data_IF_510200869729
#
_entry.id   IF_510200869729
#
_cell.length_a   1.000
_cell.length_b   1.000
_cell.length_c   1.000
_cell.angle_alpha   90.00
_cell.angle_beta   90.00
_cell.angle_gamma   90.00
#
_symmetry.space_group_name_H-M   'P 1'
#
loop_
_entity.id
_entity.type
_entity.pdbx_description
1 polymer ?
#
# COMPACT_ATOMS: atom_id res chain seq x y z
N UNK A 1 -35.35 4.24 -7.11
CA UNK A 1 -35.97 3.96 -6.48
C UNK A 1 -36.22 2.53 -6.26
N UNK A 2 -35.43 1.47 -5.86
CA UNK A 2 -35.50 0.01 -5.66
C UNK A 2 -35.94 0.17 -4.01
N UNK A 3 -37.17 -0.41 -3.36
CA UNK A 3 -36.96 -0.47 -2.47
C UNK A 3 -36.37 -1.45 -1.43
N UNK A 4 -35.55 -2.13 -0.76
CA UNK A 4 -35.32 -2.55 -0.05
C UNK A 4 -36.03 -3.71 0.41
N UNK A 5 -35.83 -5.05 0.05
CA UNK A 5 -36.74 -6.16 0.03
C UNK A 5 -36.69 -6.35 1.51
N UNK A 6 -37.60 -6.96 1.77
CA UNK A 6 -38.53 -7.08 3.50
C UNK A 6 -36.92 -7.74 4.56
N UNK A 7 -36.21 -8.14 3.59
CA UNK A 7 -35.07 -8.96 4.56
C UNK A 7 -33.80 -7.75 4.49
N UNK A 8 -33.31 -6.82 3.46
CA UNK A 8 -32.51 -5.85 3.69
C UNK A 8 -33.22 -4.65 4.39
N UNK A 9 -33.98 -4.58 4.29
CA UNK A 9 -34.53 -3.11 5.61
C UNK A 9 -34.59 -4.11 6.97
N UNK A 10 -34.82 -5.38 7.44
CA UNK A 10 -34.56 -6.02 8.67
C UNK A 10 -32.93 -6.13 9.17
N UNK A 11 -32.16 -6.09 8.28
CA UNK A 11 -30.51 -5.96 8.27
C UNK A 11 -30.25 -4.41 8.80
N UNK A 12 -30.74 -3.60 7.97
CA UNK A 12 -30.74 -2.52 8.56
C UNK A 12 -31.19 -1.66 9.91
N UNK A 13 -32.42 -2.30 10.19
CA UNK A 13 -33.07 -2.03 11.23
C UNK A 13 -32.25 -2.43 12.44
N UNK A 14 -31.42 -3.45 12.14
CA UNK A 14 -30.80 -4.71 13.13
C UNK A 14 -30.04 -4.20 13.75
N UNK A 15 -29.27 -3.35 12.34
CA UNK A 15 -27.87 -2.14 12.76
C UNK A 15 -28.38 -1.18 13.50
N UNK A 16 -29.23 -0.04 12.89
CA UNK A 16 -29.95 1.02 13.65
C UNK A 16 -30.50 0.42 15.39
N UNK A 17 -30.70 -0.50 15.53
CA UNK A 17 -31.08 -0.76 16.92
C UNK A 17 -29.45 -1.64 17.52
N UNK A 18 -28.67 -1.63 17.54
CA UNK A 18 -27.30 -2.57 17.61
C UNK A 18 -28.06 -4.30 18.32
N UNK A 19 -28.45 -4.67 17.48
CA UNK A 19 -29.24 -5.75 17.60
C UNK A 19 -28.31 -6.89 17.34
N UNK A 20 -26.97 -7.07 17.78
CA UNK A 20 -26.01 -8.00 17.32
C UNK A 20 -26.61 -9.48 16.84
N UNK A 21 -27.47 -10.05 17.69
CA UNK A 21 -28.36 -11.35 17.65
C UNK A 21 -29.19 -11.39 16.72
N UNK A 22 -29.57 -10.53 16.51
CA UNK A 22 -30.68 -10.37 14.93
C UNK A 22 -29.71 -10.15 14.11
N UNK A 23 -29.13 -9.63 13.44
CA UNK A 23 -27.99 -8.69 12.46
C UNK A 23 -27.43 -10.74 12.54
N UNK A 24 -27.26 -11.16 13.15
CA UNK A 24 -26.13 -12.64 13.01
C UNK A 24 -26.99 -13.35 12.01
N UNK A 25 -28.24 -13.55 12.76
CA UNK A 25 -28.86 -14.74 11.90
C UNK A 25 -29.88 -14.14 10.47
N UNK A 26 -29.55 -13.09 10.32
CA UNK A 26 -30.22 -12.38 8.82
C UNK A 26 -29.17 -12.32 8.33
N UNK A 27 -28.28 -12.12 8.93
CA UNK A 27 -26.61 -12.04 7.76
C UNK A 27 -26.82 -13.35 7.28
N UNK A 28 -26.31 -14.35 8.04
CA UNK A 28 -26.37 -16.04 7.86
C UNK A 28 -27.28 -16.68 6.78
N UNK A 29 -28.67 -15.89 6.80
CA UNK A 29 -29.42 -16.62 5.38
C UNK A 29 -29.28 -15.52 4.24
N UNK A 30 -28.68 -14.32 4.34
CA UNK A 30 -28.74 -13.08 3.23
C UNK A 30 -28.16 -13.22 1.83
N UNK A 31 -28.61 -13.26 0.72
CA UNK A 31 -27.66 -13.37 -0.25
C UNK A 31 -26.54 -12.12 -0.60
N UNK A 32 -26.22 -11.76 -1.51
CA UNK A 32 -25.55 -10.92 -2.16
C UNK A 32 -25.89 -9.80 -2.45
N UNK A 33 -27.41 -9.64 -2.70
CA UNK A 33 -28.17 -8.62 -2.98
C UNK A 33 -28.62 -7.95 -1.59
N UNK A 34 -28.69 -8.60 -0.84
CA UNK A 34 -29.28 -8.01 0.68
C UNK A 34 -28.29 -7.87 1.60
N UNK A 35 -27.06 -8.40 1.80
CA UNK A 35 -26.08 -8.16 2.28
C UNK A 35 -25.47 -6.72 1.91
N UNK A 36 -25.40 -6.12 0.77
CA UNK A 36 -25.13 -5.56 0.39
C UNK A 36 -25.69 -4.26 -0.21
N UNK A 37 -27.26 -4.12 -0.23
CA UNK A 37 -28.64 -3.15 -0.62
C UNK A 37 -28.02 -2.43 -0.39
N UNK A 38 -28.50 -0.97 -0.54
CA UNK A 38 -28.54 0.30 -0.90
C UNK A 38 -29.88 1.25 0.14
N UNK A 39 -29.76 2.21 1.00
CA UNK A 39 -30.86 2.45 1.51
C UNK A 39 -30.30 4.28 1.80
N UNK A 40 -31.38 5.20 1.90
CA UNK A 40 -31.21 6.22 1.74
C UNK A 40 -31.68 6.67 3.01
N UNK A 41 -30.66 7.01 4.40
CA UNK A 41 -31.26 7.23 5.78
C UNK A 41 -31.84 8.56 5.87
N UNK A 42 -31.51 9.44 4.97
CA UNK A 42 -31.96 11.04 5.07
C UNK A 42 -32.13 11.38 3.57
N UNK A 43 -33.59 11.53 3.44
CA UNK A 43 -34.05 12.71 2.13
C UNK A 43 -33.71 13.88 1.68
N UNK A 44 -32.88 14.62 2.53
CA UNK A 44 -32.11 15.70 2.28
C UNK A 44 -30.86 16.14 1.62
N UNK A 45 -29.94 15.11 2.11
CA UNK A 45 -28.86 14.32 1.95
C UNK A 45 -29.08 13.10 0.69
N UNK A 46 -28.69 12.82 -0.56
CA UNK A 46 -28.42 12.20 -1.45
C UNK A 46 -27.53 10.84 -1.30
N UNK A 47 -27.01 11.00 0.07
CA UNK A 47 -26.35 9.72 0.85
C UNK A 47 -27.04 8.27 0.92
N UNK A 48 -26.52 7.47 -0.04
CA UNK A 48 -26.98 6.30 0.09
C UNK A 48 -26.07 5.09 1.25
N UNK A 49 -26.43 4.09 1.42
CA UNK A 49 -25.95 3.35 2.47
C UNK A 49 -25.91 2.54 2.64
N UNK A 50 -24.79 1.27 2.41
CA UNK A 50 -24.68 -0.20 2.27
C UNK A 50 -24.98 -0.74 3.81
N UNK A 51 -25.17 -1.79 4.72
CA UNK A 51 -25.52 -2.59 5.64
C UNK A 51 -24.00 -1.99 6.21
N UNK A 52 -22.69 -2.39 5.60
CA UNK A 52 -21.10 -2.37 6.04
C UNK A 52 -21.38 -0.71 6.70
N UNK A 53 -21.35 0.17 5.52
CA UNK A 53 -20.88 1.77 6.04
C UNK A 53 -22.03 1.94 7.55
N UNK A 54 -23.50 1.71 6.98
CA UNK A 54 -24.13 2.08 8.62
C UNK A 54 -23.40 0.93 9.61
N UNK A 55 -22.88 0.21 9.45
CA UNK A 55 -22.73 -0.08 10.70
C UNK A 55 -21.20 0.69 11.22
N UNK A 56 -20.23 0.89 10.27
CA UNK A 56 -18.96 1.11 10.90
C UNK A 56 -19.46 3.01 10.73
N UNK A 57 -20.52 3.58 10.08
CA UNK A 57 -20.84 5.40 10.59
C UNK A 57 -21.35 4.97 12.34
N UNK A 58 -21.95 4.01 12.73
CA UNK A 58 -22.58 4.17 14.27
C UNK A 58 -21.10 3.92 15.27
N UNK A 59 -20.02 3.08 14.58
CA UNK A 59 -19.48 1.93 15.65
C UNK A 59 -19.75 1.20 15.83
N UNK A 60 -20.40 0.68 15.27
CA UNK A 60 -21.13 -0.81 16.01
C UNK A 60 -20.00 -2.14 15.27
N UNK A 61 -19.26 -2.16 16.04
CA UNK A 61 -18.28 -3.20 16.39
C UNK A 61 -18.18 -4.42 16.03
N UNK A 62 -19.69 -4.93 16.48
CA UNK A 62 -20.26 -6.58 16.15
C UNK A 62 -20.90 -6.94 14.70
N UNK A 63 -21.56 -5.67 14.55
CA UNK A 63 -22.15 -5.47 13.41
C UNK A 63 -21.22 -5.40 12.01
N UNK A 64 -19.72 -4.66 12.31
CA UNK A 64 -18.73 -4.48 11.36
C UNK A 64 -18.20 -5.86 11.01
N UNK A 65 -18.16 -6.83 12.19
CA UNK A 65 -18.00 -7.85 12.13
C UNK A 65 -18.57 -9.56 11.38
N UNK A 66 -19.79 -9.08 11.67
CA UNK A 66 -20.39 -9.95 11.55
C UNK A 66 -20.70 -9.70 9.87
N UNK A 67 -20.82 -8.36 9.59
CA UNK A 67 -20.58 -8.39 7.97
C UNK A 67 -19.55 -8.74 7.25
N UNK A 68 -18.45 -8.47 7.73
CA UNK A 68 -17.31 -8.48 6.76
C UNK A 68 -16.70 -10.50 7.11
N UNK A 69 -17.58 -11.18 8.00
CA UNK A 69 -17.53 -12.28 8.01
C UNK A 69 -18.30 -13.13 6.36
N UNK A 70 -19.05 -12.03 5.90
CA UNK A 70 -19.96 -12.68 5.20
C UNK A 70 -19.24 -12.61 3.99
N UNK A 71 -19.40 -14.10 2.88
CA UNK A 71 -18.23 -14.31 1.64
C UNK A 71 -18.81 -13.42 0.42
N UNK A 72 -20.02 -13.04 0.50
CA UNK A 72 -20.53 -12.09 -0.66
C UNK A 72 -20.65 -10.29 -0.28
N UNK A 73 -20.06 -10.36 0.85
CA UNK A 73 -19.91 -9.09 1.30
C UNK A 73 -19.45 -7.93 0.47
N UNK A 74 -19.84 -6.88 -0.06
CA UNK A 74 -19.14 -6.03 -0.99
C UNK A 74 -18.61 -4.77 -0.28
N UNK A 75 -17.47 -4.97 0.23
CA UNK A 75 -16.40 -3.72 1.55
C UNK A 75 -16.61 -2.40 0.42
N UNK A 76 -16.48 -2.80 -1.13
CA UNK A 76 -16.15 -1.65 -1.75
C UNK A 76 -17.59 -0.92 -2.17
N UNK A 77 -17.48 0.39 -2.14
CA UNK A 77 -18.38 1.77 -1.98
C UNK A 77 -19.50 1.81 -3.42
N UNK A 78 -20.29 1.57 -3.59
CA UNK A 78 -21.20 1.74 -4.75
C UNK A 78 -20.98 3.70 -4.69
N UNK A 79 -21.51 4.01 -6.01
CA UNK A 79 -21.19 5.58 -6.52
C UNK A 79 -22.30 6.60 -5.79
N UNK A 80 -22.11 7.68 -4.82
CA UNK A 80 -22.45 8.72 -4.94
C UNK A 80 -22.65 8.28 -2.99
N UNK A 81 -22.15 6.99 -2.36
CA UNK A 81 -22.07 6.58 -0.67
C UNK A 81 -21.25 6.96 -0.40
N UNK A 82 -21.38 7.73 1.07
CA UNK A 82 -19.62 7.93 1.59
C UNK A 82 -18.80 7.05 1.57
N UNK A 83 -17.57 7.72 1.66
CA UNK A 83 -16.67 6.80 2.08
C UNK A 83 -16.38 6.16 3.19
N UNK A 84 -15.83 4.75 2.95
CA UNK A 84 -15.29 4.06 4.42
C UNK A 84 -14.14 4.11 4.62
N UNK A 85 -14.48 4.58 6.23
CA UNK A 85 -12.81 4.60 6.70
C UNK A 85 -12.22 3.63 6.88
N UNK A 86 -11.01 3.27 6.60
CA UNK A 86 -9.94 2.41 6.84
C UNK A 86 -9.82 2.63 7.99
N UNK A 87 -9.63 3.30 9.18
CA UNK A 87 -9.40 3.22 10.11
C UNK A 87 -10.44 3.22 11.51
N UNK A 88 -11.44 2.73 11.30
CA UNK A 88 -12.88 2.78 11.72
C UNK A 88 -13.18 1.00 11.45
N UNK A 89 -12.59 0.64 9.69
CA UNK A 89 -12.46 -0.95 10.33
C UNK A 89 -11.38 -1.74 10.46
N UNK A 90 -10.58 -0.74 10.85
CA UNK A 90 -8.80 -1.29 10.80
C UNK A 90 -9.19 -2.73 11.94
N UNK A 91 -9.33 -2.80 12.82
CA UNK A 91 -9.38 -4.37 14.09
C UNK A 91 -10.31 -5.41 13.18
N UNK A 92 -11.31 -5.22 12.41
CA UNK A 92 -12.05 -5.86 11.63
C UNK A 92 -11.26 -7.02 10.52
N UNK A 93 -10.64 -6.01 9.59
CA UNK A 93 -10.18 -6.58 8.37
C UNK A 93 -9.04 -7.74 8.69
N UNK A 94 -9.86 -8.50 7.85
CA UNK A 94 -8.62 -9.56 6.99
C UNK A 94 -7.77 -9.15 6.00
N UNK A 95 -6.71 -9.80 5.19
CA UNK A 95 -6.16 -9.42 3.92
C UNK A 95 -6.65 -8.83 3.19
N UNK A 96 -7.94 -10.22 2.77
CA UNK A 96 -8.99 -9.71 1.09
C UNK A 96 -9.56 -8.55 1.35
N UNK A 97 -10.07 -8.14 2.61
CA UNK A 97 -10.65 -7.24 2.83
C UNK A 97 -9.80 -5.53 2.77
N UNK A 98 -8.93 -5.59 3.55
CA UNK A 98 -7.77 -4.86 2.97
C UNK A 98 -7.60 -4.34 1.56
N UNK A 99 -6.84 -5.80 0.73
CA UNK A 99 -6.59 -4.97 -0.21
C UNK A 99 -7.89 -4.54 -1.16
N UNK A 100 -8.89 -5.30 -1.18
CA UNK A 100 -10.55 -4.69 -1.99
C UNK A 100 -10.23 -3.10 -1.28
N UNK A 101 -10.32 -2.70 0.13
CA UNK A 101 -10.17 -1.11 0.23
C UNK A 101 -9.79 0.00 -0.25
N UNK A 102 -8.30 -0.43 -0.16
CA UNK A 102 -7.20 0.15 -0.55
C UNK A 102 -7.18 0.30 -1.93
N UNK A 103 -7.54 -0.69 -2.69
CA UNK A 103 -8.14 -0.70 -4.23
C UNK A 103 -9.40 0.36 -4.54
N UNK A 104 -9.85 1.04 -4.11
CA UNK A 104 -11.21 2.03 -4.23
C UNK A 104 -10.55 3.04 -4.25
N UNK A 105 -9.67 3.37 -3.37
CA UNK A 105 -8.71 4.76 -3.03
C UNK A 105 -7.37 4.42 -3.34
N UNK A 106 -6.88 3.67 -3.64
CA UNK A 106 -5.41 3.88 -4.64
C UNK A 106 -5.12 5.04 -5.05
N UNK A 107 -4.00 5.97 -4.87
CA UNK A 107 -3.53 8.01 -5.62
C UNK A 107 -3.55 7.16 -7.14
N UNK A 108 -3.30 6.09 -7.51
CA UNK A 108 -2.67 5.71 -9.42
C UNK A 108 -4.06 4.67 -9.34
N UNK A 109 -4.73 4.84 -11.00
CA UNK A 109 -5.53 3.93 -11.80
C UNK A 109 -4.64 3.57 -13.15
N UNK A 110 -5.18 2.38 -13.63
CA UNK A 110 -4.35 2.04 -15.30
C UNK A 110 -5.44 3.45 -16.26
N UNK A 111 -4.94 3.54 -17.26
CA UNK A 111 -5.41 4.60 -18.25
C UNK A 111 -6.43 3.58 -18.88
N UNK A 112 -7.51 4.11 -19.17
CA UNK A 112 -8.94 2.94 -19.81
C UNK A 112 -8.77 2.99 -20.82
N UNK A 113 -7.31 3.82 -21.82
CA UNK A 113 -6.97 4.00 -23.12
C UNK A 113 -5.94 3.15 -23.48
N UNK A 114 -4.70 3.16 -22.47
CA UNK A 114 -3.58 2.40 -22.17
C UNK A 114 -3.49 1.99 -21.09
N UNK A 115 -3.17 0.09 -21.18
CA UNK A 115 -3.37 -0.47 -19.91
C UNK A 115 -1.68 -0.13 -19.33
N UNK A 116 -1.13 0.02 -20.35
CA UNK A 116 0.44 0.52 -19.90
C UNK A 116 1.20 1.73 -19.09
N UNK A 117 -0.23 2.21 -19.13
CA UNK A 117 -0.18 3.77 -18.45
C UNK A 117 -0.86 3.74 -16.89
N UNK A 118 0.07 4.18 -16.25
CA UNK A 118 -0.59 4.77 -14.86
C UNK A 118 -1.20 6.35 -14.98
N UNK A 119 -2.58 6.31 -14.42
CA UNK A 119 -2.98 7.95 -14.32
C UNK A 119 -2.90 7.98 -12.59
N UNK A 120 -3.68 9.32 -12.40
CA UNK A 120 -3.87 9.70 -11.22
C UNK A 120 -5.44 9.01 -10.63
N UNK A 121 -5.92 8.30 -9.60
CA UNK A 121 -6.91 7.98 -9.62
C UNK A 121 -7.95 9.72 -9.19
N UNK A 122 -8.85 10.27 -10.04
CA UNK A 122 -9.59 11.32 -9.36
C UNK A 122 -10.34 11.15 -8.17
N UNK A 123 -10.95 9.81 -8.23
CA UNK A 123 -11.82 9.66 -6.99
C UNK A 123 -10.80 9.08 -5.72
N UNK A 124 -9.54 9.55 -5.74
CA UNK A 124 -8.48 9.12 -4.72
C UNK A 124 -8.83 10.64 -3.85
N UNK A 125 -10.02 10.07 -2.59
CA UNK A 125 -10.15 11.54 -1.48
C UNK A 125 -9.93 10.95 -0.09
N UNK A 126 -9.73 10.07 -0.19
CA UNK A 126 -9.93 9.48 1.55
C UNK A 126 -8.29 8.80 2.00
N UNK A 127 -7.26 9.56 1.38
CA UNK A 127 -5.96 8.65 1.59
C UNK A 127 -5.78 7.69 1.90
N UNK A 128 -6.60 6.48 2.14
CA UNK A 128 -6.64 5.38 2.69
C UNK A 128 -5.15 4.57 2.51
N UNK A 129 -4.38 4.55 1.10
CA UNK A 129 -3.20 4.39 0.95
C UNK A 129 -2.20 5.03 2.18
N UNK A 130 -2.55 6.44 2.17
CA UNK A 130 -1.23 7.02 3.33
C UNK A 130 -1.70 6.44 5.12
N UNK A 131 -2.99 6.40 5.30
CA UNK A 131 -3.35 5.98 6.71
C UNK A 131 -2.55 4.77 6.43
N UNK A 132 -3.05 3.65 6.13
CA UNK A 132 -2.66 2.25 5.54
C UNK A 132 -0.82 1.87 6.18
N UNK A 133 -0.18 2.80 5.13
CA UNK A 133 1.20 2.82 5.92
C UNK A 133 1.49 3.54 7.26
N UNK A 134 0.82 4.54 7.37
CA UNK A 134 0.69 5.08 9.04
C UNK A 134 1.17 3.33 10.15
N UNK A 135 2.26 3.94 10.81
CA UNK A 135 2.43 2.67 12.07
C UNK A 135 1.96 2.80 12.96
N UNK A 136 0.96 3.99 13.71
CA UNK A 136 -0.30 3.81 13.81
C UNK A 136 -1.57 3.52 14.09
N UNK A 137 -1.37 3.36 12.70
CA UNK A 137 -2.93 1.93 12.20
C UNK A 137 -2.50 1.01 12.52
N UNK A 138 -3.31 -0.16 13.69
CA UNK A 138 -3.21 -0.97 13.69
C UNK A 138 -4.14 -2.03 13.50
N UNK A 139 -3.62 -3.02 12.08
CA UNK A 139 -4.41 -3.94 11.96
C UNK A 139 -4.41 -5.20 12.50
N UNK A 140 -5.13 -6.60 12.65
CA UNK A 140 -4.79 -7.71 13.34
C UNK A 140 -3.28 -8.73 12.98
N UNK A 141 -3.60 -9.14 13.62
CA UNK A 141 -1.65 -9.82 13.74
C UNK A 141 -1.79 -10.68 12.57
N UNK A 142 -2.89 -11.18 12.19
CA UNK A 142 -2.79 -12.19 11.06
C UNK A 142 -2.67 -11.26 9.22
N UNK A 143 -2.85 -9.97 9.56
CA UNK A 143 -2.48 -9.09 8.49
C UNK A 143 -1.47 -8.31 8.54
N UNK A 144 -0.50 -8.84 7.46
CA UNK A 144 0.84 -8.15 7.06
C UNK A 144 0.64 -7.23 6.61
N UNK A 145 1.32 -5.99 6.52
CA UNK A 145 1.35 -4.82 6.11
C UNK A 145 1.84 -5.49 4.77
N UNK A 146 3.17 -5.73 4.77
CA UNK A 146 3.84 -6.34 3.77
C UNK A 146 3.66 -7.33 2.54
N UNK A 147 2.74 -8.14 3.25
CA UNK A 147 2.05 -9.26 2.07
C UNK A 147 0.96 -8.79 2.04
N UNK A 148 -0.34 -7.45 2.36
CA UNK A 148 -0.76 -6.74 1.57
C UNK A 148 -0.13 -5.66 0.56
N UNK A 149 1.44 -5.15 0.64
CA UNK A 149 1.72 -4.41 -0.06
C UNK A 149 2.04 -5.11 -1.59
N UNK A 150 2.30 -6.25 -0.94
CA UNK A 150 2.95 -7.20 -2.09
C UNK A 150 1.89 -7.43 -2.48
N UNK A 151 0.50 -7.86 -2.42
CA UNK A 151 -0.59 -8.40 -2.72
C UNK A 151 -1.11 -7.63 -4.10
N UNK A 152 -0.99 -6.29 -3.90
CA UNK A 152 -1.51 -4.96 -4.06
C UNK A 152 -0.54 -4.57 -5.72
N UNK A 153 0.63 -4.93 -4.95
CA UNK A 153 1.58 -4.69 -6.69
C UNK A 153 1.78 -6.04 -7.81
N UNK A 154 0.82 -7.34 -7.03
CA UNK A 154 0.90 -8.41 -7.45
C UNK A 154 -0.77 -8.50 -8.23
N UNK A 155 -1.69 -7.57 -8.30
CA UNK A 155 -2.72 -7.90 -8.61
C UNK A 155 -3.14 -7.56 -10.13
N UNK A 156 -3.66 -8.17 -11.00
CA UNK A 156 -4.15 -8.03 -12.48
C UNK A 156 -3.80 -7.24 -13.38
N UNK A 157 -4.60 -6.05 -12.55
CA UNK A 157 -4.92 -4.42 -12.85
C UNK A 157 -3.51 -3.89 -13.07
N UNK A 158 -2.70 -4.13 -12.41
CA UNK A 158 -0.98 -3.88 -12.77
C UNK A 158 -0.09 -4.28 -13.73
N UNK A 159 -0.88 -5.80 -14.54
CA UNK A 159 -0.13 -7.13 -14.94
C UNK A 159 0.52 -6.49 -16.41
N UNK A 160 0.45 -5.26 -17.22
CA UNK A 160 0.96 -4.62 -18.12
C UNK A 160 1.51 -3.11 -17.93
N UNK A 161 2.12 -3.14 -16.58
CA UNK A 161 2.91 -1.87 -15.98
C UNK A 161 3.76 -2.49 -15.66
N UNK A 162 5.28 -1.71 -15.56
CA UNK A 162 6.37 -2.16 -14.90
C UNK A 162 5.79 -1.55 -13.34
N UNK A 163 6.13 -3.03 -12.90
CA UNK A 163 6.45 -2.87 -11.44
C UNK A 163 6.81 -1.82 -10.58
N UNK A 164 8.58 -1.39 -11.25
CA UNK A 164 9.21 -0.10 -10.95
C UNK A 164 8.18 1.36 -10.84
N UNK A 165 7.34 1.25 -11.63
CA UNK A 165 6.14 2.01 -12.12
C UNK A 165 5.36 2.61 -11.19
N UNK A 166 4.34 1.41 -10.75
CA UNK A 166 3.84 1.28 -10.16
C UNK A 166 4.41 1.64 -8.26
N UNK A 167 5.88 1.22 -8.34
CA UNK A 167 6.14 1.44 -6.97
C UNK A 167 6.64 2.52 -6.90
N UNK A 168 6.94 3.30 -7.60
CA UNK A 168 7.52 5.01 -7.74
C UNK A 168 6.14 5.73 -7.33
N UNK A 169 4.86 5.42 -7.83
CA UNK A 169 3.70 6.36 -8.04
C UNK A 169 2.93 5.92 -6.67
N UNK A 170 3.03 4.66 -6.31
CA UNK A 170 2.52 4.47 -4.65
C UNK A 170 3.50 5.40 -3.48
N UNK A 171 4.71 5.34 -3.85
CA UNK A 171 6.02 5.85 -2.99
C UNK A 171 5.52 7.29 -2.82
N UNK A 172 5.85 8.14 -3.90
CA UNK A 172 5.38 9.35 -3.87
C UNK A 172 4.05 9.53 -4.13
N UNK A 173 3.13 9.52 -3.89
CA UNK A 173 1.87 9.40 -3.90
C UNK A 173 1.43 10.85 -2.57
N UNK A 174 1.22 11.63 -2.86
CA UNK A 174 1.34 12.69 -1.67
C UNK A 174 -0.06 12.68 -0.80
N UNK A 175 0.05 12.66 0.66
CA UNK A 175 -0.77 13.03 1.44
C UNK A 175 -1.86 14.68 1.53
N UNK A 176 -2.59 14.92 1.57
CA UNK A 176 -3.49 16.37 1.57
C UNK A 176 -2.35 17.57 1.94
N UNK A 177 -1.16 17.51 2.55
CA UNK A 177 -0.28 18.24 2.88
C UNK A 177 0.85 17.91 2.01
N UNK A 178 0.72 17.19 0.67
CA UNK A 178 1.61 17.27 -0.61
C UNK A 178 2.78 16.31 0.37
N UNK A 179 2.48 15.41 1.52
CA UNK A 179 3.76 14.91 1.99
C UNK A 179 3.72 12.94 0.75
N UNK A 180 5.10 12.99 0.90
CA UNK A 180 5.12 11.43 0.11
C UNK A 180 4.46 10.47 0.91
N UNK A 181 4.16 9.31 0.43
CA UNK A 181 3.95 8.17 1.44
C UNK A 181 4.87 7.46 1.88
N UNK A 182 6.10 7.73 1.09
CA UNK A 182 7.40 6.87 1.87
C UNK A 182 7.52 7.23 2.92
N UNK A 183 7.49 8.85 3.39
CA UNK A 183 8.09 9.04 4.71
C UNK A 183 6.56 8.83 5.77
N UNK A 184 5.24 8.51 5.67
CA UNK A 184 4.33 8.10 6.79
C UNK A 184 4.74 7.01 7.10
N UNK A 185 5.91 5.82 6.28
CA UNK A 185 5.96 4.67 6.08
C UNK A 185 6.40 4.27 7.69
N UNK A 186 6.80 3.29 8.41
CA UNK A 186 7.67 2.53 9.43
C UNK A 186 8.94 2.08 8.12
N UNK A 187 10.09 1.74 8.83
CA UNK A 187 11.32 1.17 8.62
C UNK A 187 11.08 0.21 7.68
N UNK A 188 9.99 -0.52 7.58
CA UNK A 188 10.23 -1.95 7.23
C UNK A 188 9.56 -2.08 5.61
N UNK A 189 8.45 -1.25 6.02
CA UNK A 189 7.52 -0.81 4.32
C UNK A 189 8.47 -0.11 3.60
N UNK A 190 8.88 0.70 4.29
CA UNK A 190 10.31 1.64 3.55
C UNK A 190 11.23 0.74 2.61
N UNK A 191 12.00 0.23 3.50
CA UNK A 191 13.07 -1.22 3.16
C UNK A 191 12.39 -1.91 2.14
N UNK A 192 10.67 -2.25 2.26
CA UNK A 192 10.09 -3.52 1.30
C UNK A 192 10.09 -2.88 -0.35
N UNK A 193 9.42 -1.66 -0.04
CA UNK A 193 9.32 -0.23 -1.00
C UNK A 193 10.53 -0.23 -1.70
N UNK A 194 11.74 0.44 -1.11
CA UNK A 194 12.75 0.56 -2.12
C UNK A 194 13.58 -0.52 -2.59
N UNK A 195 13.31 -1.52 -2.02
CA UNK A 195 13.79 -3.31 -2.35
C UNK A 195 12.82 -3.50 -3.41
N UNK A 196 12.15 -3.03 -3.86
CA UNK A 196 11.27 -3.15 -5.32
C UNK A 196 11.87 -2.16 -6.10
N UNK A 197 11.87 -1.50 -6.28
CA UNK A 197 12.63 -0.61 -7.07
C UNK A 197 13.88 -0.40 -7.52
N UNK A 198 14.83 -0.64 -7.26
CA UNK A 198 16.53 -0.72 -6.97
C UNK A 198 16.81 -2.13 -6.85
N UNK A 199 17.98 -2.53 -7.39
CA UNK A 199 18.58 -3.29 -7.35
C UNK A 199 19.92 -3.40 -6.03
N UNK A 200 19.96 -4.56 -5.34
CA UNK A 200 20.21 -4.78 -4.44
C UNK A 200 19.85 -3.73 -3.25
N UNK A 201 18.31 -2.52 -3.28
CA UNK A 201 17.93 -1.85 -2.72
C UNK A 201 18.50 -0.36 -2.85
N UNK A 202 19.31 -0.28 -3.65
CA UNK A 202 20.15 1.13 -3.73
C UNK A 202 20.35 1.30 -4.97
N UNK A 203 20.75 0.71 -6.08
CA UNK A 203 21.25 1.01 -7.57
C UNK A 203 19.80 1.13 -8.27
N UNK A 204 19.75 2.27 -9.20
CA UNK A 204 18.81 2.18 -10.37
C UNK A 204 19.44 1.69 -11.11
N UNK A 205 19.30 0.37 -12.16
CA UNK A 205 19.70 0.16 -13.28
C UNK A 205 19.82 1.03 -14.52
N UNK A 206 20.87 1.85 -15.52
CA UNK A 206 20.14 2.67 -16.57
C UNK A 206 19.89 1.33 -17.72
N UNK A 207 18.88 1.03 -17.89
CA UNK A 207 18.62 -0.40 -19.01
C UNK A 207 18.43 0.32 -19.98
N UNK A 208 18.01 1.60 -20.10
CA UNK A 208 18.22 2.29 -21.21
C UNK A 208 19.59 2.88 -21.84
N UNK A 209 20.68 2.44 -21.18
CA UNK A 209 22.20 2.51 -21.63
C UNK A 209 22.27 1.40 -22.31
N UNK A 210 23.06 1.29 -23.14
CA UNK A 210 23.81 0.22 -23.90
C UNK A 210 24.59 -0.19 -23.03
N UNK A 211 25.35 -1.45 -22.11
CA UNK A 211 26.19 -1.69 -21.22
C UNK A 211 27.46 -1.21 -21.70
N UNK A 212 28.08 -1.04 -20.44
CA UNK A 212 29.68 -0.55 -20.57
C UNK A 212 30.71 -1.24 -21.40
N UNK A 213 30.23 -2.61 -20.95
CA UNK A 213 31.10 -3.71 -21.21
C UNK A 213 30.08 -5.21 -21.26
N UNK A 214 30.35 -6.15 -22.13
CA UNK A 214 29.84 -7.13 -22.51
C UNK A 214 30.61 -8.10 -23.07
N UNK A 215 30.61 -9.56 -21.89
CA UNK A 215 31.77 -10.77 -22.51
C UNK A 215 30.71 -12.27 -22.35
N UNK A 216 31.51 -13.40 -22.20
CA UNK A 216 31.19 -13.88 -21.77
C UNK A 216 30.57 -14.67 -20.63
N UNK A 217 31.39 -13.70 -19.78
CA UNK A 217 30.79 -14.07 -18.17
C UNK A 217 30.26 -12.71 -17.49
N UNK A 218 30.41 -11.63 -18.00
CA UNK A 218 30.01 -9.95 -17.17
C UNK A 218 29.03 -9.37 -18.05
N UNK A 219 28.18 -8.58 -17.73
CA UNK A 219 28.37 -7.22 -18.25
C UNK A 219 27.91 -6.60 -17.54
N UNK A 220 28.41 -5.24 -17.63
CA UNK A 220 28.84 -3.91 -16.74
C UNK A 220 27.47 -2.93 -17.67
N UNK A 221 26.84 -2.83 -16.73
CA UNK A 221 25.87 -1.63 -16.86
C UNK A 221 26.11 -0.34 -15.73
N UNK A 222 25.82 0.99 -16.18
CA UNK A 222 25.36 1.72 -15.31
C UNK A 222 24.22 1.59 -14.38
N UNK A 223 24.68 2.56 -13.27
CA UNK A 223 23.52 2.50 -12.12
C UNK A 223 23.59 4.02 -11.88
N UNK A 224 22.25 4.31 -11.28
CA UNK A 224 22.55 5.80 -10.17
C UNK A 224 22.46 4.68 -8.68
N UNK A 225 23.38 5.48 -7.76
CA UNK A 225 23.35 5.09 -6.54
C UNK A 225 22.66 5.94 -5.74
N UNK A 226 21.29 5.32 -4.91
CA UNK A 226 20.78 6.35 -4.42
C UNK A 226 20.98 6.03 -2.50
N UNK A 227 22.06 5.26 -2.69
CA UNK A 227 22.87 5.46 -1.27
C UNK A 227 23.67 6.55 -0.46
N UNK A 228 24.19 6.73 0.64
CA UNK A 228 25.10 7.61 1.26
C UNK A 228 26.41 7.63 0.85
N UNK A 229 26.66 6.86 -0.40
CA UNK A 229 27.86 6.69 -1.00
C UNK A 229 28.70 8.07 -0.94
N UNK A 230 28.48 8.98 -1.09
CA UNK A 230 28.87 10.58 -1.42
C UNK A 230 29.29 11.06 0.29
N UNK A 231 28.59 10.42 1.19
CA UNK A 231 28.78 10.64 2.45
C UNK A 231 29.46 9.85 3.08
N UNK A 232 29.72 8.79 3.01
CA UNK A 232 30.99 7.67 3.52
C UNK A 232 32.28 7.66 2.93
N UNK A 233 31.83 8.55 1.51
CA UNK A 233 33.31 8.80 1.34
C UNK A 233 34.10 10.28 1.16
N UNK A 234 33.03 11.24 1.59
CA UNK A 234 33.72 12.24 2.26
C UNK A 234 34.17 11.73 3.54
N UNK A 235 33.63 10.96 4.61
CA UNK A 235 34.09 10.80 6.09
C UNK A 235 35.16 9.92 6.11
N UNK A 236 35.34 9.06 4.86
CA UNK A 236 36.64 7.82 5.03
C UNK A 236 37.87 8.71 4.09
N UNK A 237 37.12 9.89 3.08
CA UNK A 237 38.89 9.94 2.68
C UNK A 237 39.10 11.30 2.92
N UNK A 238 40.85 11.38 2.77
CA UNK A 238 41.71 11.56 3.41
C UNK A 238 42.44 12.53 2.36
N UNK A 239 42.80 14.06 2.85
CA UNK A 239 42.72 15.10 1.85
C UNK A 239 42.62 16.03 2.43
N UNK A 240 43.32 17.17 1.85
CA UNK A 240 42.69 19.08 1.85
C UNK A 240 42.35 19.19 0.51
N UNK A 241 42.02 20.25 0.33
CA UNK A 241 41.47 20.87 -0.89
C UNK A 241 42.33 21.42 -1.77
N UNK A 242 43.69 21.00 -1.94
CA UNK A 242 44.88 21.35 -2.02
C UNK A 242 45.60 19.73 -2.96
N UNK A 243 45.16 19.02 -2.83
CA UNK A 243 45.68 18.15 -2.60
C UNK A 243 44.68 16.88 -3.33
N UNK A 244 43.14 16.81 -3.28
CA UNK A 244 42.21 16.40 -3.34
C UNK A 244 41.94 15.14 -2.61
N UNK A 245 41.16 14.52 -2.73
CA UNK A 245 40.07 13.77 -1.43
C UNK A 245 40.64 12.41 -2.21
N UNK A 246 41.23 11.48 -1.22
CA UNK A 246 41.85 10.23 -1.79
C UNK A 246 40.89 9.15 -0.71
N UNK A 247 40.87 8.14 -1.14
CA UNK A 247 40.33 7.15 -0.56
C UNK A 247 41.45 6.02 -0.69
N UNK A 248 42.35 6.10 1.12
CA UNK A 248 43.46 4.66 1.28
C UNK A 248 42.44 3.56 1.00
N UNK A 249 43.81 2.41 1.51
CA UNK A 249 42.99 0.84 1.42
C UNK A 249 41.72 0.72 2.64
N UNK A 250 42.31 1.60 3.98
CA UNK A 250 41.52 1.46 5.16
C UNK A 250 40.25 2.18 5.15
N UNK A 251 40.16 2.86 4.53
CA UNK A 251 38.94 4.18 4.26
C UNK A 251 37.89 3.38 2.88
N UNK A 252 38.74 2.59 1.99
CA UNK A 252 37.80 1.76 1.27
C UNK A 252 37.51 0.75 2.03
N UNK A 253 38.03 -0.09 2.46
CA UNK A 253 37.61 -1.03 3.72
C UNK A 253 35.91 -0.42 4.32
N UNK A 254 36.61 0.69 4.93
CA UNK A 254 35.46 1.04 6.06
C UNK A 254 34.14 1.50 4.95
N UNK A 255 34.23 2.21 4.14
CA UNK A 255 33.09 2.63 2.99
C UNK A 255 32.80 1.03 2.82
N UNK A 256 33.23 0.05 2.60
CA UNK A 256 32.49 -1.08 1.78
C UNK A 256 31.89 -1.77 2.95
N UNK A 257 32.32 -1.44 4.61
CA UNK A 257 31.49 -2.28 5.69
C UNK A 257 30.35 -1.70 6.15
N UNK A 258 30.49 -0.20 6.01
CA UNK A 258 28.96 1.12 5.95
C UNK A 258 28.30 1.04 4.72
N UNK A 259 28.86 0.38 3.50
CA UNK A 259 27.53 0.65 2.31
C UNK A 259 27.32 -1.05 2.13
N UNK A 260 28.13 -1.84 2.84
CA UNK A 260 27.38 -3.27 2.10
C UNK A 260 26.11 -3.75 3.28
N UNK A 261 24.81 -4.32 2.36
CA UNK A 261 24.12 -4.95 3.06
C UNK A 261 24.72 -6.14 4.13
N UNK A 262 25.37 -5.76 5.00
CA UNK A 262 25.88 -6.78 6.16
C UNK A 262 24.96 -8.08 6.62
N UNK A 263 24.79 -9.36 6.00
CA UNK A 263 24.15 -10.05 6.71
C UNK A 263 25.24 -10.38 7.65
N UNK A 264 24.90 -10.53 9.22
CA UNK A 264 26.18 -10.54 10.73
C UNK A 264 26.90 -11.53 10.74
N UNK A 265 26.73 -12.52 9.18
CA UNK A 265 27.95 -13.30 9.74
C UNK A 265 29.13 -13.25 8.22
N UNK A 266 29.15 -12.02 7.83
CA UNK A 266 30.30 -12.54 6.65
C UNK A 266 31.35 -11.32 6.61
N UNK A 267 32.59 -11.99 7.37
CA UNK A 267 33.92 -11.45 7.38
C UNK A 267 34.46 -10.98 6.41
N UNK A 268 34.08 -9.49 5.73
CA UNK A 268 34.70 -9.69 4.59
C UNK A 268 36.61 -9.20 4.69
N UNK A 269 36.76 -10.78 3.87
CA UNK A 269 38.53 -10.94 3.93
C UNK A 269 38.59 -10.60 2.55
N UNK A 270 39.20 -8.89 2.11
CA UNK A 270 39.71 -9.13 0.94
C UNK A 270 41.25 -9.38 1.10
N UNK A 271 41.57 -10.55 0.36
CA UNK A 271 43.05 -11.06 0.20
C UNK A 271 43.35 -11.18 -0.70
N UNK A 272 44.50 -9.67 -0.50
CA UNK A 272 44.93 -8.48 -1.76
C UNK A 272 45.79 -10.16 -2.15
#
# INVERSE_FOLDING_TARGET
>A
MIPASSSSSAIFAAIAAGDTAALQRLVRTADAQHVNAITSINKSVQAVYTPLIRAAEVGDVDAVAILLAHPDINVNRPPGVPPLVLQTLAPYLCMDSVVALLVQDLPISVDSTNPSRLVDNPDHSLYSWMIFLDPELKVPDDVSKLAVIQRILDLELFAQVPRTHVVRRLMAAPDEHGRPAIDAADADVRAFLTNQLYFLGRYELLLDAPPVHVSATSVVVLAYDHGMYAQVFEEEAEGDVNDGYLLDLNGFCNCLRALAPLRATDDVRLSV
#
